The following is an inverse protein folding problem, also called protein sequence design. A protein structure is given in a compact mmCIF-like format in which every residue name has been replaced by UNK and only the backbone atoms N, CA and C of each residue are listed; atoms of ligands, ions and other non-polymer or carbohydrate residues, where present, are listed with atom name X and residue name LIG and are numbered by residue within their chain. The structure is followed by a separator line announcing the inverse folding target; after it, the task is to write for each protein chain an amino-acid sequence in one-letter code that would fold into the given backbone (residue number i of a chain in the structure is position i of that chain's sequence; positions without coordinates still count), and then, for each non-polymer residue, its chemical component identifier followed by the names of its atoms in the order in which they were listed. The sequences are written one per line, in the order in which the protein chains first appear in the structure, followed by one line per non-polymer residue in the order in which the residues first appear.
data_IF_358790107417
#
_entry.id   IF_358790107417
#
_cell.length_a   1.000
_cell.length_b   1.000
_cell.length_c   1.000
_cell.angle_alpha   90.00
_cell.angle_beta   90.00
_cell.angle_gamma   90.00
#
_symmetry.space_group_name_H-M   'P 1'
#
loop_
_entity.id
_entity.type
_entity.pdbx_description
1 polymer ?
#
# COMPACT_ATOMS: atom_id res chain seq x y z
N UNK A 1 -26.42 11.68 1.48
CA UNK A 1 -25.33 11.44 2.08
C UNK A 1 -25.73 10.09 2.47
N UNK A 2 -24.97 8.86 2.44
CA UNK A 2 -24.68 7.99 3.30
C UNK A 2 -23.74 7.93 4.26
N UNK A 3 -24.87 7.54 5.45
CA UNK A 3 -24.60 7.94 6.78
C UNK A 3 -22.92 6.97 6.41
N UNK A 4 -21.81 7.48 7.29
CA UNK A 4 -20.91 6.72 7.42
C UNK A 4 -21.21 5.72 8.65
N UNK A 5 -21.23 4.53 7.90
CA UNK A 5 -21.60 3.67 9.05
C UNK A 5 -20.15 2.10 8.91
N UNK A 6 -19.69 2.45 10.01
CA UNK A 6 -19.09 1.44 10.35
C UNK A 6 -19.12 0.05 10.56
N UNK A 7 -18.45 -1.12 10.35
CA UNK A 7 -19.25 -2.34 10.85
C UNK A 7 -19.41 -2.08 12.21
N UNK A 8 -20.85 -3.12 12.85
CA UNK A 8 -20.14 -3.00 14.41
C UNK A 8 -19.63 -3.24 15.00
N UNK A 9 -18.90 -4.92 14.52
CA UNK A 9 -18.12 -5.47 14.62
C UNK A 9 -16.33 -5.27 15.37
N UNK A 10 -16.15 -3.90 14.61
CA UNK A 10 -15.09 -3.05 15.04
C UNK A 10 -15.07 -2.45 16.31
N UNK A 11 -16.26 -2.23 16.57
CA UNK A 11 -16.62 -1.23 17.91
C UNK A 11 -15.80 0.36 18.09
N UNK A 12 -15.99 0.66 17.03
CA UNK A 12 -14.87 2.16 16.23
C UNK A 12 -15.83 3.30 17.24
N UNK A 13 -15.47 4.73 17.35
CA UNK A 13 -16.07 5.45 17.59
C UNK A 13 -15.37 6.92 17.34
N UNK A 14 -16.02 8.22 17.77
CA UNK A 14 -15.35 9.17 17.61
C UNK A 14 -14.84 9.48 16.17
N UNK A 15 -15.32 9.27 14.90
CA UNK A 15 -14.70 9.28 13.56
C UNK A 15 -14.38 10.88 13.36
N UNK A 16 -13.67 10.53 13.34
CA UNK A 16 -12.62 11.59 12.13
C UNK A 16 -11.79 12.04 10.85
N UNK A 17 -13.02 12.87 9.87
CA UNK A 17 -11.87 12.40 9.18
C UNK A 17 -10.79 13.28 8.59
N UNK A 18 -9.57 12.68 8.55
CA UNK A 18 -8.02 13.19 8.37
C UNK A 18 -7.50 13.58 7.51
N UNK A 19 -7.78 12.45 5.89
CA UNK A 19 -7.74 12.56 4.45
C UNK A 19 -9.27 12.52 3.60
N UNK A 20 -8.98 13.26 2.52
CA UNK A 20 -10.19 12.21 1.29
C UNK A 20 -9.11 12.55 0.20
N UNK A 21 -8.73 11.07 -0.25
CA UNK A 21 -8.03 11.75 -1.70
C UNK A 21 -9.22 11.03 -2.79
N UNK A 22 -8.31 11.01 -3.92
CA UNK A 22 -9.70 10.41 -5.36
C UNK A 22 -10.03 9.08 -4.87
N UNK A 23 -9.40 8.00 -4.58
CA UNK A 23 -9.26 6.35 -3.86
C UNK A 23 -10.15 6.20 -3.07
N UNK A 24 -10.01 7.30 -1.49
CA UNK A 24 -10.51 7.29 -0.50
C UNK A 24 -10.38 7.83 0.56
N UNK A 25 -11.09 7.79 1.51
CA UNK A 25 -11.57 8.40 2.61
C UNK A 25 -10.71 7.73 3.59
N UNK A 26 -10.21 8.44 4.58
CA UNK A 26 -9.35 8.48 6.09
C UNK A 26 -10.09 8.85 7.22
N UNK A 27 -9.93 8.24 7.93
CA UNK A 27 -10.45 8.31 9.37
C UNK A 27 -9.41 7.82 10.51
N UNK A 28 -9.76 9.03 11.41
CA UNK A 28 -9.17 8.44 12.77
C UNK A 28 -10.17 8.29 13.57
N UNK A 29 -10.00 6.87 14.41
CA UNK A 29 -11.34 6.50 15.67
C UNK A 29 -10.80 6.10 16.80
N UNK A 30 -11.56 5.81 17.49
CA UNK A 30 -11.13 5.35 19.12
C UNK A 30 -11.72 3.81 19.01
N UNK A 31 -11.29 3.02 19.34
CA UNK A 31 -11.56 1.19 19.82
C UNK A 31 -11.88 1.62 20.92
N UNK A 32 -13.09 0.05 21.04
CA UNK A 32 -13.41 0.04 22.66
C UNK A 32 -12.49 -0.05 23.76
N UNK A 33 -10.96 -0.62 23.51
CA UNK A 33 -10.07 -0.44 24.27
C UNK A 33 -9.67 0.82 24.70
N UNK A 34 -9.70 1.70 23.88
CA UNK A 34 -9.66 3.41 23.95
C UNK A 34 -7.67 3.53 23.06
N UNK A 35 -7.59 2.28 22.26
CA UNK A 35 -6.61 2.98 21.28
C UNK A 35 -6.63 3.58 20.18
N UNK A 36 -6.57 4.24 19.34
CA UNK A 36 -6.92 5.06 18.09
C UNK A 36 -6.34 3.98 16.67
N UNK A 37 -7.18 3.97 15.97
CA UNK A 37 -6.99 3.21 14.87
C UNK A 37 -7.23 4.12 13.39
N UNK A 38 -7.29 3.63 12.40
CA UNK A 38 -7.34 4.70 10.97
C UNK A 38 -8.77 3.59 10.05
N UNK A 39 -9.36 4.03 9.92
CA UNK A 39 -10.07 3.45 8.88
C UNK A 39 -10.13 4.28 7.40
N UNK A 40 -9.35 3.42 6.85
CA UNK A 40 -9.26 3.22 5.45
C UNK A 40 -10.40 2.53 4.12
N UNK A 41 -11.53 3.85 3.65
CA UNK A 41 -12.68 3.08 3.40
C UNK A 41 -12.29 3.61 1.64
N UNK A 42 -12.25 2.85 0.69
CA UNK A 42 -11.98 2.84 -0.33
C UNK A 42 -13.42 3.63 -1.35
N UNK A 43 -13.57 4.25 -2.12
CA UNK A 43 -14.85 4.68 -2.76
C UNK A 43 -14.64 3.99 -4.28
N UNK A 44 -15.94 3.85 -4.42
CA UNK A 44 -16.35 2.94 -6.05
C UNK A 44 -15.65 3.67 -7.00
N UNK A 45 -14.66 2.98 -7.40
CA UNK A 45 -14.34 3.77 -9.32
C UNK A 45 -13.51 2.38 -9.65
N UNK A 46 -13.60 2.77 -11.10
CA UNK A 46 -12.21 2.03 -11.90
C UNK A 46 -11.26 1.34 -11.19
N UNK A 47 -10.91 0.29 -11.18
CA UNK A 47 -9.31 -0.16 -10.55
C UNK A 47 -9.16 -0.92 -8.86
N UNK A 48 -10.52 -0.43 -8.12
CA UNK A 48 -10.47 -0.41 -6.37
C UNK A 48 -9.94 -1.81 -6.68
N UNK A 49 -9.71 -2.70 -7.10
CA UNK A 49 -8.83 -3.98 -7.19
C UNK A 49 -7.35 -4.02 -6.68
N UNK A 50 -6.72 -2.33 -7.63
CA UNK A 50 -5.35 -2.44 -6.93
C UNK A 50 -5.13 -2.03 -6.29
N UNK A 51 -6.28 -1.41 -5.29
CA UNK A 51 -5.85 -0.56 -3.82
C UNK A 51 -6.23 -1.79 -2.57
N UNK A 52 -7.34 -2.60 -2.95
CA UNK A 52 -8.07 -3.85 -2.36
C UNK A 52 -6.42 -4.70 -1.96
N UNK A 53 -5.65 -5.02 -3.11
CA UNK A 53 -4.07 -5.83 -2.97
C UNK A 53 -3.84 -5.39 -1.75
N UNK A 54 -3.50 -3.64 -1.79
CA UNK A 54 -2.70 -3.58 -0.20
C UNK A 54 -3.13 -4.09 0.77
N UNK A 55 -4.40 -4.81 0.82
CA UNK A 55 -4.79 -5.76 1.86
C UNK A 55 -3.95 -6.97 2.80
N UNK A 56 -3.87 -7.64 1.38
CA UNK A 56 -3.02 -8.76 1.72
C UNK A 56 -1.70 -8.86 1.57
N UNK A 57 -1.25 -7.70 1.12
CA UNK A 57 0.54 -7.41 1.45
C UNK A 57 0.10 -6.68 3.00
N UNK A 58 -0.44 -6.35 3.53
CA UNK A 58 -0.56 -5.75 4.98
C UNK A 58 -0.57 -6.81 5.81
N UNK A 59 -1.44 -7.81 5.08
CA UNK A 59 -1.72 -9.01 6.51
C UNK A 59 -0.54 -9.83 6.08
N UNK A 60 -0.11 -10.15 5.01
CA UNK A 60 1.25 -10.84 5.34
C UNK A 60 2.22 -9.93 5.88
N UNK A 61 2.42 -9.16 5.79
CA UNK A 61 3.44 -8.41 6.34
C UNK A 61 3.44 -8.08 8.15
N UNK A 62 2.21 -8.42 8.66
CA UNK A 62 1.88 -8.16 9.89
C UNK A 62 2.21 -6.74 10.82
N UNK A 63 3.01 -6.06 10.32
CA UNK A 63 3.56 -4.74 10.89
C UNK A 63 4.58 -4.79 10.70
N UNK A 64 5.44 -5.69 9.68
CA UNK A 64 7.17 -5.58 9.72
C UNK A 64 6.88 -4.42 8.44
N UNK A 65 7.47 -3.24 8.58
CA UNK A 65 8.02 -2.42 7.84
C UNK A 65 6.66 -1.52 7.23
N UNK A 66 5.73 -1.56 7.75
CA UNK A 66 3.85 -1.54 7.44
C UNK A 66 3.18 -1.39 8.46
N UNK A 67 1.99 -0.51 8.48
CA UNK A 67 1.33 -0.68 9.79
C UNK A 67 0.43 -1.93 9.52
N UNK A 68 0.09 -2.36 11.03
CA UNK A 68 -0.53 -3.71 10.65
C UNK A 68 -2.34 -3.88 10.00
N UNK A 69 -2.95 -4.61 9.67
CA UNK A 69 -4.48 -4.32 9.26
C UNK A 69 -4.83 -5.30 10.50
N UNK A 70 -5.88 -4.53 10.95
CA UNK A 70 -6.46 -4.84 12.26
C UNK A 70 -7.81 -5.91 11.71
N UNK A 71 -8.78 -5.23 10.74
CA UNK A 71 -9.31 -5.85 10.47
C UNK A 71 -10.37 -5.30 8.94
N UNK A 72 -11.20 -5.99 8.28
CA UNK A 72 -11.53 -5.73 6.77
C UNK A 72 -12.81 -5.92 7.06
N UNK A 73 -13.53 -4.84 6.14
CA UNK A 73 -15.03 -4.62 5.91
C UNK A 73 -15.59 -4.89 4.33
N UNK A 74 -15.78 -5.48 3.37
CA UNK A 74 -15.59 -5.01 1.55
C UNK A 74 -14.62 -3.88 1.67
N UNK A 75 -14.73 -2.88 1.12
CA UNK A 75 -14.08 -1.77 0.53
C UNK A 75 -13.80 -1.26 1.41
N UNK A 76 -13.59 -1.60 2.63
CA UNK A 76 -13.14 -0.63 3.75
C UNK A 76 -11.69 -1.69 4.83
N UNK A 77 -10.49 -0.49 5.52
CA UNK A 77 -10.01 -1.64 6.09
C UNK A 77 -9.73 -0.77 7.67
N UNK A 78 -9.92 -1.67 8.31
CA UNK A 78 -8.85 -0.79 9.93
C UNK A 78 -7.88 -1.39 10.06
N UNK A 79 -7.05 0.09 10.01
CA UNK A 79 -5.60 -0.33 10.32
C UNK A 79 -4.89 -0.10 11.87
N UNK A 80 -3.88 -0.08 11.91
CA UNK A 80 -3.26 0.45 13.00
C UNK A 80 -2.94 1.68 12.85
N UNK A 81 -3.15 2.75 13.84
CA UNK A 81 -2.37 3.88 13.80
C UNK A 81 -1.13 4.24 14.11
N UNK A 82 0.09 5.25 13.10
CA UNK A 82 1.37 5.00 13.25
C UNK A 82 1.91 6.02 14.08
N UNK A 83 0.65 6.60 15.15
CA UNK A 83 1.20 7.32 16.24
C UNK A 83 0.85 8.72 15.36
N UNK A 84 1.64 10.02 15.67
CA UNK A 84 1.58 11.39 15.48
C UNK A 84 2.47 12.17 14.91
N UNK A 85 3.76 11.33 14.86
CA UNK A 85 4.96 12.19 14.65
C UNK A 85 5.50 11.91 13.02
N UNK A 86 5.22 12.95 12.10
CA UNK A 86 5.52 12.75 10.76
C UNK A 86 7.20 12.63 10.32
N UNK A 87 7.79 11.93 9.41
CA UNK A 87 8.94 11.93 9.38
C UNK A 87 9.89 13.80 8.16
N UNK A 88 8.59 14.60 8.04
CA UNK A 88 8.87 15.47 7.94
C UNK A 88 9.26 16.76 9.47
N UNK A 89 8.97 16.46 10.14
CA UNK A 89 8.45 16.82 11.68
C UNK A 89 10.17 16.57 12.29
N UNK A 90 10.12 15.45 11.99
CA UNK A 90 11.83 15.22 12.49
C UNK A 90 13.01 16.07 11.44
N UNK A 91 12.70 15.82 9.96
CA UNK A 91 13.76 16.29 9.00
C UNK A 91 13.66 18.37 9.62
N UNK A 92 12.49 18.83 9.82
CA UNK A 92 12.35 20.67 10.08
C UNK A 92 13.19 20.71 11.37
N UNK A 93 13.23 19.95 12.84
CA UNK A 93 13.37 19.91 13.63
C UNK A 93 14.43 19.37 13.93
N UNK A 94 15.04 18.22 13.68
CA UNK A 94 16.48 17.40 13.56
C UNK A 94 17.16 17.27 12.53
N UNK A 95 16.74 17.61 11.13
CA UNK A 95 18.18 18.13 9.96
C UNK A 95 17.62 16.71 9.42
N UNK A 96 18.28 16.45 8.46
CA UNK A 96 18.67 15.44 7.39
C UNK A 96 18.97 14.23 8.03
N UNK A 97 19.89 14.07 8.16
CA UNK A 97 20.47 12.76 8.70
C UNK A 97 20.06 12.09 9.93
N UNK A 98 19.04 12.81 10.64
CA UNK A 98 18.46 11.84 11.96
C UNK A 98 16.86 11.07 10.68
N UNK A 99 15.98 12.20 9.51
CA UNK A 99 15.31 11.66 9.28
C UNK A 99 15.56 10.58 8.21
N UNK A 100 16.95 10.87 7.48
CA UNK A 100 17.23 10.15 6.35
C UNK A 100 17.40 8.45 6.61
N UNK A 101 18.00 8.76 8.45
CA UNK A 101 18.33 7.04 9.42
C UNK A 101 17.01 6.66 9.43
N UNK A 102 15.82 7.22 9.93
CA UNK A 102 14.91 6.26 10.30
C UNK A 102 13.57 6.22 9.06
N UNK A 103 14.25 6.88 7.76
CA UNK A 103 13.78 5.88 6.78
C UNK A 103 14.22 4.99 6.41
N UNK A 104 15.54 4.73 6.00
CA UNK A 104 16.82 3.77 5.74
C UNK A 104 16.42 3.02 6.41
N UNK A 105 16.12 2.33 8.06
CA UNK A 105 15.60 1.83 8.79
C UNK A 105 14.67 1.31 8.26
N UNK A 106 13.08 2.37 8.49
CA UNK A 106 11.82 1.54 7.95
C UNK A 106 12.31 0.85 6.67
N UNK A 107 12.97 1.33 5.89
CA UNK A 107 12.87 0.41 3.77
C UNK A 107 13.72 -0.97 4.58
N UNK A 108 14.99 -0.90 5.26
CA UNK A 108 15.49 -2.41 5.62
C UNK A 108 14.52 -3.19 6.30
N UNK A 109 13.41 -2.61 7.01
CA UNK A 109 12.53 -3.35 7.04
C UNK A 109 11.18 -3.87 6.57
N UNK A 110 11.01 -3.00 5.32
CA UNK A 110 9.97 -2.41 4.50
C UNK A 110 10.08 -3.91 3.60
N UNK A 111 11.85 -4.26 3.30
CA UNK A 111 12.18 -4.79 2.00
C UNK A 111 12.76 -6.32 2.45
N UNK A 112 12.62 -6.02 4.03
CA UNK A 112 13.13 -7.91 4.63
C UNK A 112 12.17 -8.94 3.90
N UNK A 113 13.49 -9.60 3.75
CA UNK A 113 12.20 -11.01 3.74
C UNK A 113 11.39 -11.64 4.46
N UNK A 114 10.65 -11.84 4.37
CA UNK A 114 9.12 -12.60 5.04
C UNK A 114 9.76 -13.84 5.45
N UNK A 115 9.67 -13.88 6.79
CA UNK A 115 9.35 -15.63 7.31
C UNK A 115 7.95 -16.52 6.57
N UNK A 116 7.20 -15.46 6.58
CA UNK A 116 5.79 -16.37 5.89
C UNK A 116 5.67 -16.59 4.73
N UNK A 117 5.13 -17.34 3.12
CA UNK A 117 5.06 -17.07 2.20
C UNK A 117 4.21 -16.03 1.84
N UNK A 118 4.84 -15.42 0.60
CA UNK A 118 3.33 -14.32 -0.13
C UNK A 118 2.12 -14.97 -0.39
N UNK A 119 1.47 -14.29 0.31
CA UNK A 119 -0.48 -15.18 -0.43
C UNK A 119 -0.16 -15.33 -1.74
N UNK A 120 -1.35 -15.95 -2.35
CA UNK A 120 -1.67 -15.85 -3.65
C UNK A 120 -2.36 -15.23 -4.62
N UNK A 121 -3.12 -14.20 -3.68
CA UNK A 121 -3.61 -12.80 -3.71
C UNK A 121 -3.26 -11.86 -4.22
N UNK A 122 -1.42 -11.89 -4.02
CA UNK A 122 -0.61 -10.68 -4.44
C UNK A 122 -0.73 -10.77 -6.07
N UNK A 123 -0.74 -10.02 -6.80
CA UNK A 123 -0.72 -10.09 -8.24
C UNK A 123 1.15 -10.09 -8.47
N UNK A 124 1.14 -11.05 -9.47
CA UNK A 124 2.38 -11.04 -9.98
C UNK A 124 3.30 -10.10 -11.04
N UNK A 125 4.27 -9.83 -10.43
CA UNK A 125 4.69 -8.54 -11.18
C UNK A 125 4.94 -8.72 -13.17
N UNK A 126 4.81 -9.73 -13.32
CA UNK A 126 4.72 -10.02 -14.85
C UNK A 126 2.91 -9.89 -15.07
N UNK A 127 2.11 -9.73 -14.46
CA UNK A 127 0.73 -9.22 -14.65
C UNK A 127 0.33 -7.44 -14.31
N UNK A 128 1.18 -7.25 -13.62
CA UNK A 128 1.19 -5.59 -12.72
C UNK A 128 2.22 -5.01 -14.22
N UNK A 129 3.10 -5.46 -14.74
CA UNK A 129 4.13 -4.75 -15.92
C UNK A 129 3.38 -5.57 -17.63
N UNK A 130 2.26 -6.24 -17.30
CA UNK A 130 1.65 -6.26 -18.62
C UNK A 130 1.84 -5.37 -19.75
N UNK A 131 1.31 -4.50 -19.25
CA UNK A 131 1.82 -2.94 -20.42
C UNK A 131 2.59 -2.89 -21.24
N UNK A 132 3.34 -2.63 -20.50
CA UNK A 132 4.70 -2.58 -20.71
C UNK A 132 5.50 -3.89 -21.53
N UNK A 133 5.43 -5.11 -21.30
CA UNK A 133 5.34 -6.06 -22.55
C UNK A 133 4.51 -5.75 -23.51
N UNK A 134 3.54 -5.65 -23.60
CA UNK A 134 2.39 -5.88 -24.56
C UNK A 134 2.91 -4.56 -25.49
N UNK A 135 3.38 -3.10 -24.96
CA UNK A 135 4.03 -1.88 -25.76
C UNK A 135 5.26 -2.34 -26.80
N UNK A 136 5.81 -2.83 -25.80
CA UNK A 136 7.22 -3.80 -25.83
C UNK A 136 7.14 -5.12 -27.44
N UNK A 137 6.40 -5.11 -27.47
CA UNK A 137 5.94 -6.59 -28.42
C UNK A 137 5.41 -6.04 -29.43
N UNK A 138 4.37 -4.64 -29.48
CA UNK A 138 3.91 -3.80 -30.59
C UNK A 138 5.07 -3.50 -31.05
N UNK A 139 6.17 -2.36 -30.55
CA UNK A 139 7.26 -2.24 -31.25
C UNK A 139 8.05 -3.36 -32.31
N UNK A 140 8.25 -4.08 -31.19
CA UNK A 140 9.60 -5.23 -32.39
C UNK A 140 8.42 -5.66 -33.41
N UNK A 141 7.37 -5.86 -33.01
CA UNK A 141 6.68 -6.58 -34.44
C UNK A 141 6.81 -5.48 -35.08
N UNK A 142 6.66 -4.17 -35.36
CA UNK A 142 7.15 -3.10 -35.95
C UNK A 142 8.04 -2.81 -36.69
N UNK A 143 9.31 -3.45 -35.93
CA UNK A 143 10.74 -3.39 -36.31
C UNK A 143 11.29 -2.25 -35.36
N UNK A 144 10.72 -1.51 -34.56
CA UNK A 144 10.84 0.08 -33.64
C UNK A 144 11.98 -0.80 -32.79
N UNK A 145 12.84 0.55 -32.57
CA UNK A 145 13.95 -0.15 -31.30
C UNK A 145 13.52 0.97 -30.30
N UNK A 146 12.57 0.95 -29.50
CA UNK A 146 11.75 1.58 -28.43
C UNK A 146 12.49 1.47 -27.10
N UNK A 147 12.45 3.06 -26.59
CA UNK A 147 12.66 2.56 -24.98
C UNK A 147 11.56 1.36 -24.42
N UNK A 148 11.02 1.23 -24.74
CA UNK A 148 9.89 -0.30 -24.66
C UNK A 148 10.50 -1.48 -24.49
N UNK A 149 11.07 -1.91 -25.72
CA UNK A 149 11.85 -2.91 -26.08
C UNK A 149 12.68 -3.30 -25.14
N UNK A 150 13.55 -2.25 -24.72
CA UNK A 150 15.37 -2.16 -24.39
C UNK A 150 14.50 -2.66 -22.59
N UNK A 151 13.75 -1.32 -22.15
CA UNK A 151 12.72 -1.81 -20.40
C UNK A 151 12.64 -2.97 -20.35
N UNK A 152 11.63 -3.45 -21.33
CA UNK A 152 10.90 -5.17 -21.64
C UNK A 152 12.23 -6.20 -21.23
N UNK A 153 12.99 -6.29 -21.99
CA UNK A 153 14.17 -7.29 -22.22
C UNK A 153 14.76 -6.82 -20.45
N UNK A 154 15.28 -5.72 -20.05
CA UNK A 154 15.49 -5.84 -18.50
C UNK A 154 14.78 -6.31 -17.41
N UNK A 155 13.27 -5.49 -17.68
CA UNK A 155 12.69 -6.55 -16.85
C UNK A 155 11.83 -7.69 -16.69
N UNK A 156 12.51 -8.24 -18.06
CA UNK A 156 12.58 -10.15 -17.68
C UNK A 156 13.45 -10.99 -17.57
N UNK A 157 14.96 -9.92 -17.40
CA UNK A 157 15.55 -10.61 -17.26
C UNK A 157 15.69 -10.85 -15.39
N UNK A 158 15.23 -9.39 -14.63
CA UNK A 158 14.89 -9.33 -13.33
C UNK A 158 13.53 -10.61 -12.99
N UNK A 159 12.83 -10.94 -13.50
CA UNK A 159 11.86 -11.30 -13.48
C UNK A 159 11.98 -12.73 -13.48
N UNK A 160 12.94 -13.23 -14.60
CA UNK A 160 13.57 -14.82 -14.31
C UNK A 160 14.36 -14.69 -12.94
N UNK A 161 14.96 -14.29 -12.38
CA UNK A 161 15.70 -14.53 -11.08
C UNK A 161 15.31 -13.43 -9.83
N UNK A 162 14.11 -13.97 -9.11
CA UNK A 162 13.24 -13.21 -8.76
C UNK A 162 14.26 -13.05 -7.15
#
# INVERSE_FOLDING_TARGET
MDALAFPSRWKVSAPELIAETFSSRIWKVVREDGSQAIVKALKAFDDVEDELRGEHFLAWRRGEGAVRLLDRNGHSMLLEYAGETLLSQVLAEQGDDVATAIAAELMARLFSPSDHPPPPDLQPLRLRFSSLFNKARIDRDAGEKSLYVEAAATAERLLADP
#
